data_IF_898004836946
#
_entry.id   IF_898004836946
#
_cell.length_a   1.000
_cell.length_b   1.000
_cell.length_c   1.000
_cell.angle_alpha   90.00
_cell.angle_beta   90.00
_cell.angle_gamma   90.00
#
_symmetry.space_group_name_H-M   'P 1'
#
loop_
_entity.id
_entity.type
_entity.pdbx_description
1 polymer ?
#
# COMPACT_ATOMS: atom_id res chain seq x y z
N UNK A 1 -0.99 18.98 16.86
CA UNK A 1 -1.35 19.81 15.90
C UNK A 1 -0.75 20.39 14.60
N UNK A 2 0.88 20.32 15.68
CA UNK A 2 1.75 21.16 14.86
C UNK A 2 2.28 20.87 13.57
N UNK A 3 2.57 19.80 13.50
CA UNK A 3 3.36 18.57 12.75
C UNK A 3 2.24 19.41 11.31
N UNK A 4 1.06 18.93 11.05
CA UNK A 4 0.20 19.57 9.96
C UNK A 4 0.02 20.61 9.25
N UNK A 5 -0.12 21.68 10.40
CA UNK A 5 0.23 23.26 10.14
C UNK A 5 1.85 23.42 9.30
N UNK A 6 2.66 23.27 10.07
CA UNK A 6 4.12 23.27 9.91
C UNK A 6 3.92 22.72 7.97
N UNK A 7 3.66 21.52 7.77
CA UNK A 7 3.51 20.74 6.55
C UNK A 7 2.63 21.67 6.00
N UNK A 8 1.36 22.35 5.55
CA UNK A 8 0.85 23.57 4.93
C UNK A 8 1.42 24.71 4.83
N UNK A 9 2.59 25.81 5.70
CA UNK A 9 3.34 26.13 5.74
C UNK A 9 4.28 26.10 4.60
N UNK A 10 5.18 24.71 4.96
CA UNK A 10 6.43 24.50 3.96
C UNK A 10 5.36 24.79 2.34
N UNK A 11 4.13 23.89 2.05
CA UNK A 11 3.40 23.97 0.91
C UNK A 11 3.42 25.14 0.37
N UNK A 12 2.67 26.20 1.28
CA UNK A 12 2.17 27.23 1.02
C UNK A 12 3.58 28.45 0.63
N UNK A 13 4.54 28.45 0.96
CA UNK A 13 5.84 29.09 1.23
C UNK A 13 6.59 28.51 -0.27
N UNK A 14 6.09 27.29 -0.96
CA UNK A 14 6.61 26.80 -2.31
C UNK A 14 6.78 27.72 -3.37
N UNK A 15 7.90 28.32 -3.95
CA UNK A 15 8.21 28.95 -4.89
C UNK A 15 8.61 28.25 -6.51
N UNK A 16 8.92 26.77 -6.65
CA UNK A 16 9.20 26.07 -7.34
C UNK A 16 8.64 25.96 -8.52
N UNK A 17 8.93 24.80 -9.87
CA UNK A 17 8.01 24.17 -10.42
C UNK A 17 7.32 23.63 -10.54
N UNK A 18 6.33 23.74 -10.79
CA UNK A 18 4.68 22.49 -10.80
C UNK A 18 4.91 21.01 -10.68
N UNK A 19 5.81 20.62 -11.01
CA UNK A 19 6.32 19.16 -11.19
C UNK A 19 6.85 19.04 -9.94
N UNK A 20 7.50 19.97 -8.62
CA UNK A 20 8.36 19.55 -8.08
C UNK A 20 7.55 19.86 -6.51
N UNK A 21 6.44 20.85 -7.00
CA UNK A 21 5.41 20.92 -5.94
C UNK A 21 4.49 20.13 -6.15
N UNK A 22 4.04 19.41 -6.57
CA UNK A 22 3.60 18.22 -6.55
C UNK A 22 3.87 16.83 -6.18
N UNK A 23 4.71 16.44 -6.37
CA UNK A 23 6.19 15.51 -5.59
C UNK A 23 5.76 15.88 -3.99
N UNK A 24 5.73 17.49 -3.67
CA UNK A 24 6.23 17.82 -2.05
C UNK A 24 4.66 17.49 -1.61
N UNK A 25 3.60 18.10 -2.42
CA UNK A 25 1.89 17.62 -2.19
C UNK A 25 1.83 16.00 -1.90
N UNK A 26 2.31 15.59 -2.55
CA UNK A 26 2.06 14.05 -2.20
C UNK A 26 2.73 13.56 -1.22
N UNK A 27 4.03 13.46 -0.95
CA UNK A 27 5.12 13.45 0.00
C UNK A 27 4.30 13.72 1.52
N UNK A 28 4.19 15.05 1.33
CA UNK A 28 3.44 15.32 2.61
C UNK A 28 1.92 15.14 3.20
N UNK A 29 0.83 14.43 2.32
CA UNK A 29 -0.16 14.06 2.31
C UNK A 29 0.20 12.56 2.72
N UNK A 30 0.75 11.69 1.84
CA UNK A 30 1.19 10.64 2.23
C UNK A 30 1.91 10.48 3.65
N UNK A 31 2.48 11.70 4.22
CA UNK A 31 3.09 11.64 5.82
C UNK A 31 1.84 11.78 6.38
N UNK A 32 0.91 12.86 6.15
CA UNK A 32 -0.64 12.63 7.35
C UNK A 32 -1.36 11.49 7.07
N UNK A 33 -1.50 10.72 6.16
CA UNK A 33 -2.15 9.77 6.12
C UNK A 33 -1.46 8.30 7.10
N UNK A 34 -0.12 8.19 6.88
CA UNK A 34 0.27 7.59 7.90
C UNK A 34 0.52 7.62 9.42
N UNK A 35 0.58 9.30 9.70
CA UNK A 35 0.05 9.90 11.39
C UNK A 35 -1.38 8.98 11.14
N UNK A 36 -2.27 9.29 10.20
CA UNK A 36 -3.39 8.64 10.24
C UNK A 36 -3.70 7.46 10.56
N UNK A 37 -3.15 6.25 10.19
CA UNK A 37 -2.93 5.10 10.46
C UNK A 37 -2.66 4.99 11.61
N UNK A 38 -0.97 5.52 11.88
CA UNK A 38 -0.50 4.94 13.10
C UNK A 38 -1.74 5.57 14.49
N UNK A 39 -1.84 6.56 14.68
CA UNK A 39 -2.32 7.15 15.93
C UNK A 39 -4.00 6.62 15.74
N UNK A 40 -4.72 6.89 14.70
CA UNK A 40 -6.21 6.28 14.78
C UNK A 40 -6.62 4.83 13.84
N UNK A 41 -5.45 4.20 13.61
CA UNK A 41 -5.69 3.23 12.48
C UNK A 41 -6.89 3.36 10.98
N UNK A 42 -6.68 4.72 10.71
CA UNK A 42 -7.31 5.48 9.75
C UNK A 42 -6.64 4.82 8.15
N UNK A 43 -7.48 4.34 7.71
CA UNK A 43 -6.80 3.24 6.19
C UNK A 43 -7.32 4.03 5.35
N UNK A 44 -6.74 4.24 4.18
CA UNK A 44 -7.88 4.41 2.86
C UNK A 44 -8.31 3.15 2.18
N UNK A 45 -9.12 3.47 1.11
CA UNK A 45 -10.03 1.94 0.88
C UNK A 45 -8.57 1.14 -0.13
N UNK A 46 -9.08 -0.12 0.15
CA UNK A 46 -8.18 -1.28 -0.62
C UNK A 46 -6.71 -0.77 -0.34
N UNK A 47 -6.27 0.04 1.18
CA UNK A 47 -5.07 -0.20 1.35
C UNK A 47 -3.98 -1.50 1.71
N UNK A 48 -4.64 -2.52 2.84
CA UNK A 48 -4.28 -3.68 3.07
C UNK A 48 -4.32 -4.69 2.44
N UNK A 49 -4.75 -4.55 0.76
CA UNK A 49 -5.59 -5.35 0.00
C UNK A 49 -4.29 -5.09 -1.12
N UNK A 50 -3.69 -3.59 -1.28
CA UNK A 50 -2.37 -3.51 -2.24
C UNK A 50 -1.39 -3.77 -1.04
N UNK A 51 -0.99 -3.17 -0.11
CA UNK A 51 -0.04 -3.85 0.82
C UNK A 51 0.36 -5.18 0.46
N UNK A 52 -1.04 -6.03 0.68
CA UNK A 52 -0.91 -8.10 1.14
C UNK A 52 -0.74 -8.32 -0.12
N UNK A 53 -0.88 -8.01 -1.68
CA UNK A 53 -0.57 -8.26 -2.70
C UNK A 53 0.92 -8.45 -3.04
N UNK A 54 1.36 -7.02 -2.78
CA UNK A 54 3.08 -7.03 -2.87
C UNK A 54 3.70 -8.09 -2.21
N UNK A 55 2.95 -7.86 -0.72
CA UNK A 55 3.66 -8.89 0.29
C UNK A 55 3.40 -10.42 0.02
N UNK A 56 2.11 -11.12 -0.22
CA UNK A 56 1.76 -12.06 -1.25
C UNK A 56 3.08 -12.26 -2.20
N UNK A 57 3.23 -11.63 -2.86
CA UNK A 57 4.27 -11.94 -4.21
C UNK A 57 5.16 -11.69 -4.01
N UNK A 58 6.02 -11.20 -2.60
CA UNK A 58 7.44 -11.32 -2.62
C UNK A 58 7.55 -12.39 -1.53
N UNK A 59 6.55 -12.87 -0.27
CA UNK A 59 7.23 -13.25 0.61
C UNK A 59 6.37 -14.93 0.09
N UNK A 60 5.46 -15.51 -0.80
CA UNK A 60 4.87 -16.58 -0.79
C UNK A 60 5.06 -17.34 -2.38
N UNK A 61 4.57 -15.80 -3.02
CA UNK A 61 4.69 -16.17 -4.40
C UNK A 61 5.84 -16.66 -5.09
N UNK A 62 7.06 -15.52 -5.43
CA UNK A 62 8.35 -15.91 -5.51
C UNK A 62 9.15 -17.37 -4.74
N UNK A 63 8.96 -17.88 -3.50
CA UNK A 63 9.57 -18.45 -2.63
C UNK A 63 8.95 -20.00 -3.27
N UNK A 64 7.85 -19.98 -3.40
CA UNK A 64 6.53 -21.15 -3.70
C UNK A 64 6.41 -21.33 -5.87
N UNK A 65 7.02 -20.59 -6.10
CA UNK A 65 7.54 -20.42 -7.77
C UNK A 65 8.38 -21.38 -7.50
N UNK A 66 10.06 -20.89 -7.00
CA UNK A 66 11.38 -21.64 -7.09
C UNK A 66 11.03 -22.58 -5.88
N UNK A 67 10.51 -23.01 -5.16
CA UNK A 67 9.88 -24.25 -4.56
C UNK A 67 9.54 -25.27 -5.64
N UNK A 68 8.45 -24.78 -6.63
CA UNK A 68 7.56 -25.94 -7.29
C UNK A 68 8.88 -25.91 -8.74
N UNK A 69 9.39 -25.21 -9.39
CA UNK A 69 10.35 -25.07 -9.71
C UNK A 69 11.50 -25.77 -10.01
N UNK A 70 12.14 -26.02 -9.06
CA UNK A 70 13.25 -26.84 -8.18
C UNK A 70 12.68 -28.48 -8.22
N UNK A 71 11.10 -28.29 -7.64
CA UNK A 71 10.95 -29.86 -7.05
C UNK A 71 10.20 -30.27 -8.73
N UNK A 72 9.67 -29.67 -9.56
CA UNK A 72 9.35 -30.14 -11.10
C UNK A 72 10.26 -30.11 -11.97
N UNK A 73 11.32 -29.70 -11.42
CA UNK A 73 12.53 -29.76 -13.14
C UNK A 73 12.12 -29.00 -13.68
N UNK A 74 11.87 -27.74 -13.52
CA UNK A 74 11.24 -26.96 -14.92
C UNK A 74 11.11 -25.82 -13.80
N UNK A 75 11.87 -24.70 -14.07
CA UNK A 75 12.04 -23.35 -13.65
C UNK A 75 10.39 -22.34 -14.51
N UNK A 76 10.12 -23.26 -15.54
CA UNK A 76 8.31 -22.80 -15.52
C UNK A 76 7.16 -22.69 -14.79
N UNK A 77 7.51 -23.28 -13.76
CA UNK A 77 6.62 -23.40 -12.94
C UNK A 77 6.85 -22.17 -11.35
N UNK A 78 7.87 -21.14 -11.92
CA UNK A 78 8.05 -20.27 -11.09
C UNK A 78 7.45 -18.73 -11.74
N UNK A 79 6.93 -19.44 -13.07
CA UNK A 79 5.11 -18.20 -13.02
C UNK A 79 4.22 -18.55 -12.79
N UNK A 80 4.00 -20.08 -11.90
CA UNK A 80 2.70 -20.25 -11.10
C UNK A 80 2.53 -19.52 -9.74
N UNK A 81 3.82 -19.82 -9.13
CA UNK A 81 3.95 -19.06 -7.81
C UNK A 81 3.40 -17.66 -7.81
N UNK A 82 3.59 -17.09 -8.33
CA UNK A 82 3.56 -15.39 -8.35
C UNK A 82 1.76 -15.57 -8.53
N UNK A 83 1.25 -15.52 -9.15
CA UNK A 83 -0.62 -15.84 -9.27
C UNK A 83 -1.06 -15.85 -8.27
N UNK A 84 -0.54 -17.45 -7.35
CA UNK A 84 -0.71 -17.86 -5.96
C UNK A 84 -0.35 -16.74 -5.34
N UNK A 85 1.27 -16.24 -4.69
CA UNK A 85 1.22 -15.33 -3.63
C UNK A 85 0.30 -14.01 -3.97
N UNK A 86 -0.18 -13.64 -5.55
CA UNK A 86 -0.91 -12.83 -5.15
C UNK A 86 -2.55 -12.89 -5.03
N UNK A 87 -2.77 -14.09 -5.45
CA UNK A 87 -4.43 -14.57 -5.07
C UNK A 87 -4.15 -14.50 -3.19
N UNK A 88 -3.58 -15.08 -2.78
CA UNK A 88 -3.34 -15.22 -1.04
C UNK A 88 -3.14 -13.75 -0.65
N UNK A 89 -2.17 -13.42 -1.16
CA UNK A 89 -2.16 -11.73 -0.45
C UNK A 89 -3.51 -11.02 -0.66
N UNK A 90 -4.23 -11.01 -1.71
CA UNK A 90 -5.44 -10.17 -2.20
C UNK A 90 -6.18 -11.06 -1.18
N UNK A 91 -6.70 -12.26 -0.63
CA UNK A 91 -7.92 -12.53 -0.19
C UNK A 91 -7.72 -12.27 1.35
N UNK A 92 -6.06 -12.33 2.09
CA UNK A 92 -5.82 -11.85 3.49
C UNK A 92 -5.94 -10.13 3.46
N UNK A 93 -5.78 -9.62 2.58
CA UNK A 93 -5.66 -7.98 2.54
C UNK A 93 -7.07 -7.47 2.61
N UNK A 94 -8.11 -8.21 1.91
CA UNK A 94 -9.44 -7.60 1.61
C UNK A 94 -10.03 -7.89 2.82
N UNK A 95 -9.70 -9.13 3.29
CA UNK A 95 -10.50 -9.00 4.77
C UNK A 95 -10.41 -8.32 5.90
N UNK A 96 -8.64 -7.77 5.79
CA UNK A 96 -8.33 -6.63 6.54
C UNK A 96 -8.70 -5.47 6.24
N UNK A 97 -8.85 -4.64 5.07
CA UNK A 97 -9.68 -3.71 4.62
C UNK A 97 -11.19 -4.04 4.97
N UNK A 98 -12.14 -4.81 4.57
CA UNK A 98 -13.46 -5.23 5.18
C UNK A 98 -13.61 -5.02 6.40
N UNK A 99 -12.55 -5.22 7.84
CA UNK A 99 -12.12 -5.27 8.87
C UNK A 99 -12.32 -3.35 9.19
N UNK A 100 -11.18 -3.13 8.56
CA UNK A 100 -11.36 -1.47 8.83
C UNK A 100 -12.46 -0.78 8.09
N UNK A 101 -13.32 -1.42 7.47
CA UNK A 101 -14.89 -0.74 7.19
C UNK A 101 -15.42 -0.93 7.94
N UNK A 102 -15.54 -1.85 8.69
CA UNK A 102 -17.02 -2.60 9.69
C UNK A 102 -16.54 -1.61 11.39
N UNK A 103 -15.03 -1.50 11.15
CA UNK A 103 -14.84 -0.46 12.02
C UNK A 103 -14.50 0.65 12.39
N UNK A 104 -15.32 1.47 11.11
CA UNK A 104 -15.74 3.03 10.49
C UNK A 104 -14.16 3.56 10.50
N UNK A 105 -13.15 2.60 10.07
CA UNK A 105 -11.86 3.13 10.24
C UNK A 105 -11.09 3.29 8.73
N UNK A 106 -12.36 3.25 7.73
CA UNK A 106 -11.82 3.32 6.12
C UNK A 106 -12.30 4.90 5.93
N UNK A 107 -11.21 5.36 5.32
CA UNK A 107 -11.10 7.21 4.79
C UNK A 107 -12.13 6.65 3.19
N UNK A 108 -12.99 7.62 3.54
CA UNK A 108 -13.96 8.04 1.94
C UNK A 108 -13.40 9.38 1.37
N UNK A 109 -11.85 9.06 0.93
CA UNK A 109 -11.02 9.63 0.02
C UNK A 109 -10.28 9.02 -1.07
N UNK A 110 -10.51 9.17 -2.31
CA UNK A 110 -10.26 8.57 -3.28
C UNK A 110 -9.05 9.60 -3.79
N UNK A 111 -7.85 9.09 -3.01
CA UNK A 111 -6.73 9.82 -3.34
C UNK A 111 -5.56 9.33 -4.72
N UNK A 112 -6.08 9.09 -6.10
CA UNK A 112 -5.38 8.90 -6.84
C UNK A 112 -4.50 9.78 -7.13
N UNK A 113 -2.90 9.54 -7.35
CA UNK A 113 -1.70 10.54 -7.50
C UNK A 113 -1.19 10.34 -9.31
#
# INVERSE_FOLDING_TARGET
>A
MDTINKDIEVLNSFSGANKDFLKLLIKKQTKILQLLEKELKLVRKNHYMTLWMSIGMAAFGLPMGAAFGVSLGNMAFIGVGLPLGIALGMAYGTTLDKKACEEGKQLNVDITF
#
